data_IF_057869959551
#
_entry.id   IF_057869959551
#
_cell.length_a   1.000
_cell.length_b   1.000
_cell.length_c   1.000
_cell.angle_alpha   90.00
_cell.angle_beta   90.00
_cell.angle_gamma   90.00
#
_symmetry.space_group_name_H-M   'P 1'
#
loop_
_entity.id
_entity.type
_entity.pdbx_description
1 polymer ?
#
# COMPACT_ATOMS: atom_id res chain seq x y z
N UNK A 1 -21.45 3.96 11.83
CA UNK A 1 -19.85 4.12 11.64
C UNK A 1 -18.90 2.54 11.55
N UNK A 2 -19.65 1.85 12.06
CA UNK A 2 -18.99 0.52 12.01
C UNK A 2 -19.36 -0.37 10.70
N UNK A 3 -19.71 -0.10 9.74
CA UNK A 3 -19.86 -0.69 8.70
C UNK A 3 -19.34 -0.37 7.77
N UNK A 4 -18.71 0.76 7.49
CA UNK A 4 -17.82 0.65 6.58
C UNK A 4 -16.50 0.40 6.55
N UNK A 5 -16.03 0.28 7.96
CA UNK A 5 -15.05 -0.95 8.40
C UNK A 5 -14.96 -2.20 7.51
N UNK A 6 -16.20 -2.53 7.84
CA UNK A 6 -15.87 -4.64 7.54
C UNK A 6 -15.84 -4.33 6.00
N UNK A 7 -16.40 -2.90 4.83
CA UNK A 7 -16.41 -3.09 3.56
C UNK A 7 -15.77 -3.44 3.05
N UNK A 8 -14.47 -2.78 3.81
CA UNK A 8 -12.88 -2.62 2.88
C UNK A 8 -12.02 -3.73 3.38
N UNK A 9 -12.57 -4.20 4.45
CA UNK A 9 -11.87 -5.68 4.66
C UNK A 9 -12.56 -6.56 3.80
N UNK A 10 -13.64 -6.94 3.61
CA UNK A 10 -13.96 -7.96 2.57
C UNK A 10 -13.08 -7.43 0.99
N UNK A 11 -12.86 -6.09 0.83
CA UNK A 11 -12.44 -6.67 -0.72
C UNK A 11 -11.17 -6.90 -1.10
N UNK A 12 -10.23 -6.12 0.59
CA UNK A 12 -9.20 -6.78 0.71
C UNK A 12 -8.45 -8.53 0.95
N UNK A 13 -10.35 -8.87 1.46
CA UNK A 13 -10.20 -10.43 1.37
C UNK A 13 -10.53 -11.38 0.34
N UNK A 14 -11.03 -10.17 -0.46
CA UNK A 14 -11.87 -10.80 -1.61
C UNK A 14 -10.87 -10.98 -2.92
N UNK A 15 -9.51 -10.41 -2.86
CA UNK A 15 -8.69 -10.30 -3.61
C UNK A 15 -7.35 -11.27 -3.45
N UNK A 16 -7.19 -11.78 -2.08
CA UNK A 16 -6.41 -12.87 -1.51
C UNK A 16 -7.24 -13.99 -1.59
N UNK A 17 -8.54 -14.01 -1.37
CA UNK A 17 -9.55 -15.36 -1.96
C UNK A 17 -9.33 -15.41 -3.36
N UNK A 18 -9.33 -14.27 -4.62
CA UNK A 18 -9.87 -14.85 -5.58
C UNK A 18 -8.52 -15.34 -6.01
N UNK A 19 -7.04 -14.93 -5.84
CA UNK A 19 -5.65 -15.54 -6.03
C UNK A 19 -5.12 -16.85 -5.39
N UNK A 20 -5.45 -16.94 -4.10
CA UNK A 20 -5.17 -17.97 -3.33
C UNK A 20 -5.41 -19.31 -3.44
N UNK A 21 -7.04 -19.29 -4.05
CA UNK A 21 -7.50 -20.52 -3.43
C UNK A 21 -7.44 -21.40 -4.71
N UNK A 22 -7.23 -21.05 -6.17
CA UNK A 22 -7.03 -21.68 -7.23
C UNK A 22 -5.43 -22.01 -7.18
N UNK A 23 -4.25 -21.14 -6.90
CA UNK A 23 -3.04 -21.39 -6.52
C UNK A 23 -2.53 -22.19 -5.46
N UNK A 24 -2.84 -21.85 -4.51
CA UNK A 24 -2.28 -22.66 -3.18
C UNK A 24 -2.86 -24.08 -2.90
N UNK A 25 -4.12 -24.40 -3.25
CA UNK A 25 -5.17 -25.46 -2.61
C UNK A 25 -5.08 -25.40 -1.42
N UNK A 26 -4.91 -24.50 -0.58
CA UNK A 26 -4.73 -24.41 1.00
C UNK A 26 -6.25 -24.16 1.45
N UNK A 27 -6.13 -25.10 2.79
CA UNK A 27 -7.90 -24.48 3.27
C UNK A 27 -8.01 -23.21 3.90
N UNK A 28 -8.84 -23.31 4.24
CA UNK A 28 -9.20 -21.97 5.26
C UNK A 28 -8.46 -21.07 6.21
N UNK A 29 -7.81 -22.02 6.86
CA UNK A 29 -6.45 -21.70 7.60
C UNK A 29 -5.74 -21.29 6.93
N UNK A 30 -5.04 -21.73 6.07
CA UNK A 30 -3.94 -21.25 5.23
C UNK A 30 -4.47 -19.48 4.10
N UNK A 31 -5.66 -19.87 4.29
CA UNK A 31 -6.05 -18.45 3.47
C UNK A 31 -6.23 -17.08 4.66
N UNK A 32 -6.38 -17.89 6.15
CA UNK A 32 -7.25 -16.58 7.04
C UNK A 32 -4.90 -16.53 7.74
N UNK A 33 -3.94 -16.97 7.38
CA UNK A 33 -2.78 -16.99 7.38
C UNK A 33 -2.31 -15.85 5.65
N UNK A 34 -2.97 -16.06 4.71
CA UNK A 34 -2.19 -14.80 4.24
C UNK A 34 -3.57 -13.49 4.09
N UNK A 35 -4.08 -13.87 4.92
CA UNK A 35 -5.21 -13.02 4.71
C UNK A 35 -4.34 -11.63 6.48
N UNK A 36 -3.92 -12.22 7.03
CA UNK A 36 -3.45 -11.82 8.19
C UNK A 36 -1.83 -11.45 8.06
N UNK A 37 -1.27 -11.61 6.63
CA UNK A 37 0.19 -11.49 6.84
C UNK A 37 0.26 -9.92 6.66
N UNK A 38 -0.48 -9.38 5.71
CA UNK A 38 -0.84 -7.75 5.27
C UNK A 38 -0.57 -6.97 6.55
N UNK A 39 -1.73 -7.11 7.23
CA UNK A 39 -1.47 -5.96 8.36
C UNK A 39 -0.68 -6.80 9.74
N UNK A 40 0.14 -8.13 9.73
CA UNK A 40 1.14 -8.13 10.19
C UNK A 40 2.07 -7.41 10.09
N UNK A 41 2.67 -7.25 8.43
CA UNK A 41 3.63 -6.56 8.56
C UNK A 41 3.65 -5.17 8.34
N UNK A 42 2.18 -4.28 8.44
CA UNK A 42 2.56 -3.18 8.51
C UNK A 42 2.29 -2.58 10.25
N UNK A 43 1.84 -3.83 11.03
CA UNK A 43 2.15 -3.85 12.53
C UNK A 43 3.73 -3.48 13.06
N UNK A 44 4.03 -4.78 12.47
CA UNK A 44 5.82 -5.13 12.24
C UNK A 44 6.43 -3.44 11.67
N UNK A 45 6.08 -2.91 11.10
CA UNK A 45 7.04 -2.17 10.22
C UNK A 45 6.05 -0.49 11.38
N UNK A 46 5.27 -0.41 11.61
CA UNK A 46 4.77 0.71 12.74
C UNK A 46 5.45 0.23 14.46
N UNK A 47 6.01 -0.51 14.47
CA UNK A 47 6.22 -0.54 15.59
C UNK A 47 7.83 -0.39 15.69
N UNK A 48 8.56 -0.97 14.38
CA UNK A 48 9.95 -0.11 13.81
C UNK A 48 10.10 1.12 13.74
N UNK A 49 9.24 2.07 13.02
CA UNK A 49 9.31 2.87 12.72
C UNK A 49 8.89 3.63 13.73
N UNK A 50 8.42 3.63 14.91
CA UNK A 50 8.51 4.12 16.46
C UNK A 50 9.30 4.20 17.40
N UNK A 51 10.82 3.33 16.82
CA UNK A 51 12.29 3.31 17.41
C UNK A 51 13.59 3.73 16.24
N UNK A 52 12.86 4.45 14.71
CA UNK A 52 13.72 4.79 13.77
C UNK A 52 13.89 6.06 13.80
N UNK A 53 14.97 6.82 14.05
CA UNK A 53 14.74 8.19 13.66
C UNK A 53 14.26 8.45 12.73
N UNK A 54 13.32 9.97 12.77
CA UNK A 54 12.74 10.55 11.91
C UNK A 54 14.13 10.43 10.33
N UNK A 55 13.58 10.54 9.41
CA UNK A 55 13.99 10.15 7.94
C UNK A 55 14.76 11.67 7.47
N UNK A 56 16.12 11.58 7.32
CA UNK A 56 16.76 12.97 6.62
C UNK A 56 16.34 13.55 5.11
N UNK A 57 15.55 12.12 4.62
CA UNK A 57 15.35 12.18 2.96
C UNK A 57 13.49 11.68 2.76
N UNK A 58 12.55 12.09 3.42
CA UNK A 58 11.34 11.34 3.23
C UNK A 58 11.10 11.17 1.89
N UNK A 59 11.06 12.00 0.79
CA UNK A 59 10.46 11.94 -0.47
C UNK A 59 11.21 10.43 -1.08
N UNK A 60 12.49 10.19 -0.36
CA UNK A 60 13.31 9.20 -1.65
C UNK A 60 12.53 8.12 -0.23
N UNK A 61 12.61 7.83 0.42
CA UNK A 61 12.03 7.15 1.81
C UNK A 61 10.82 6.76 0.90
N UNK A 62 9.52 7.38 0.52
CA UNK A 62 8.35 7.26 0.28
C UNK A 62 8.35 7.20 -1.50
N UNK A 63 9.12 6.77 -2.42
CA UNK A 63 9.77 6.38 -3.80
C UNK A 63 9.98 4.88 -3.46
N UNK A 64 11.10 5.00 -2.75
CA UNK A 64 11.80 3.70 -2.35
C UNK A 64 10.46 2.33 -1.48
N UNK A 65 9.47 3.12 -0.92
CA UNK A 65 8.72 2.28 0.11
C UNK A 65 7.49 1.82 -0.97
N UNK A 66 6.96 2.89 -2.39
CA UNK A 66 5.72 2.36 -3.13
C UNK A 66 6.54 1.47 -4.19
N UNK A 67 7.81 1.67 -4.81
CA UNK A 67 8.75 0.84 -5.63
C UNK A 67 8.60 -0.22 -5.08
N UNK A 68 9.24 -0.85 -3.80
CA UNK A 68 9.05 -2.35 -3.29
C UNK A 68 8.01 -2.48 -3.04
N UNK A 69 6.74 -2.07 -3.18
CA UNK A 69 5.42 -2.17 -2.84
C UNK A 69 5.24 -2.94 -4.36
N UNK A 70 5.24 -1.83 -4.88
CA UNK A 70 4.86 -2.79 -6.52
C UNK A 70 5.78 -4.01 -6.76
N UNK A 71 6.92 -3.72 -6.61
CA UNK A 71 7.84 -5.31 -6.85
C UNK A 71 7.45 -6.29 -6.15
N UNK A 72 7.03 -6.11 -4.36
CA UNK A 72 6.88 -7.28 -4.05
C UNK A 72 5.55 -7.39 -4.51
N UNK A 73 4.21 -7.12 -4.62
CA UNK A 73 3.04 -7.10 -5.48
C UNK A 73 3.39 -8.18 -6.56
N UNK A 74 4.62 -8.12 -7.63
CA UNK A 74 4.64 -8.76 -8.44
C UNK A 74 4.99 -10.00 -8.31
N UNK A 75 6.38 -9.78 -7.13
CA UNK A 75 6.80 -11.82 -6.81
C UNK A 75 5.78 -11.94 -6.08
N UNK A 76 4.59 -11.78 -5.54
CA UNK A 76 3.34 -12.13 -4.65
C UNK A 76 2.12 -12.89 -6.19
N UNK A 77 2.15 -11.97 -7.06
CA UNK A 77 1.19 -12.24 -8.52
C UNK A 77 1.78 -13.33 -9.06
N UNK A 78 3.19 -13.69 -9.38
CA UNK A 78 3.79 -14.49 -9.89
C UNK A 78 4.50 -15.87 -9.32
N UNK A 79 4.13 -15.52 -7.91
CA UNK A 79 4.57 -16.89 -6.87
C UNK A 79 3.18 -17.98 -6.62
N UNK A 80 3.78 -19.01 -6.80
CA UNK A 80 3.28 -20.53 -6.78
C UNK A 80 3.79 -20.99 -5.11
N UNK A 81 4.77 -20.84 -4.44
CA UNK A 81 4.87 -20.92 -3.38
C UNK A 81 4.27 -20.51 -1.87
N UNK A 82 3.56 -21.01 -0.72
CA UNK A 82 3.13 -20.51 -0.40
C UNK A 82 3.97 -19.79 0.85
N UNK A 83 4.96 -20.17 1.32
CA UNK A 83 6.05 -18.72 2.06
C UNK A 83 6.67 -17.75 1.12
N UNK A 84 6.55 -17.91 0.30
CA UNK A 84 7.03 -16.59 -0.09
C UNK A 84 6.09 -16.24 -0.61
N UNK A 85 4.83 -16.68 -1.23
CA UNK A 85 3.48 -15.19 -1.57
C UNK A 85 3.50 -14.71 0.50
N UNK A 86 3.33 -15.50 0.90
CA UNK A 86 3.42 -14.85 3.04
C UNK A 86 4.24 -13.90 3.24
N UNK A 87 5.69 -14.15 2.60
CA UNK A 87 6.63 -13.28 2.73
C UNK A 87 6.15 -11.35 2.45
N UNK A 88 6.12 -11.69 0.97
CA UNK A 88 5.49 -10.90 -0.04
C UNK A 88 4.51 -10.00 0.49
N UNK A 89 3.59 -10.67 1.06
CA UNK A 89 2.51 -9.99 1.73
C UNK A 89 2.73 -8.90 2.66
N UNK A 90 3.77 -9.48 3.98
CA UNK A 90 4.27 -8.68 4.83
C UNK A 90 4.93 -7.60 4.06
N UNK A 91 5.87 -8.39 3.34
CA UNK A 91 6.80 -7.25 2.96
C UNK A 91 5.62 -5.79 2.29
N UNK A 92 4.93 -6.17 1.46
CA UNK A 92 3.48 -4.94 1.19
C UNK A 92 3.30 -4.63 2.13
N UNK A 93 2.32 -4.80 2.85
CA UNK A 93 1.95 -4.57 4.57
C UNK A 93 2.97 -3.08 5.05
N UNK A 94 4.16 -3.68 5.00
CA UNK A 94 5.32 -3.14 5.91
C UNK A 94 5.63 -1.87 5.01
N UNK A 95 5.76 -2.49 3.60
CA UNK A 95 5.56 -1.00 2.84
C UNK A 95 4.87 -0.26 2.83
N UNK A 96 3.52 -0.46 2.54
CA UNK A 96 2.57 0.47 2.36
C UNK A 96 2.07 0.88 3.51
N UNK A 97 2.54 0.88 4.77
CA UNK A 97 2.71 1.45 6.22
C UNK A 97 3.59 2.77 6.14
N UNK A 98 4.76 2.35 5.43
CA UNK A 98 5.99 3.19 5.44
C UNK A 98 5.14 4.61 4.47
N UNK A 99 4.71 3.93 3.40
CA UNK A 99 3.97 4.73 2.66
C UNK A 99 2.81 6.21 2.92
N UNK A 100 1.91 5.21 3.91
CA UNK A 100 0.53 5.37 4.71
C UNK A 100 1.39 7.09 5.71
N UNK A 101 2.17 6.37 6.16
CA UNK A 101 2.60 7.25 7.52
C UNK A 101 3.36 8.44 6.95
N UNK A 102 4.55 8.37 5.78
CA UNK A 102 4.92 9.31 4.95
C UNK A 102 4.37 10.74 4.38
N UNK A 103 2.89 10.51 4.00
CA UNK A 103 2.05 11.07 3.29
C UNK A 103 0.63 11.90 4.23
N UNK A 104 0.96 10.89 5.29
CA UNK A 104 0.14 11.46 6.31
C UNK A 104 0.82 12.42 6.98
N UNK A 105 2.04 12.06 7.33
CA UNK A 105 2.90 13.12 8.45
C UNK A 105 2.91 14.55 6.93
N UNK A 106 3.58 14.60 6.29
CA UNK A 106 3.60 15.55 5.02
C UNK A 106 2.07 16.64 5.05
N UNK A 107 0.55 15.78 4.96
CA UNK A 107 -0.78 16.73 5.44
C UNK A 107 -0.97 16.83 6.29
N UNK A 108 -0.22 16.47 7.55
CA UNK A 108 -0.18 17.71 9.07
C UNK A 108 0.64 18.23 8.82
N UNK A 109 1.89 18.08 8.84
CA UNK A 109 2.53 19.30 9.29
C UNK A 109 2.65 20.41 8.42
N UNK A 110 2.46 20.36 6.70
CA UNK A 110 1.81 21.28 5.63
C UNK A 110 0.63 22.23 5.92
N UNK A 111 -0.67 21.10 7.01
CA UNK A 111 -2.16 21.98 7.37
C UNK A 111 -1.85 23.06 7.98
N UNK A 112 -2.14 24.05 8.52
CA UNK A 112 -2.97 24.80 9.34
C UNK A 112 -3.80 23.86 10.61
N UNK A 113 -3.85 24.27 11.61
CA UNK A 113 -4.01 23.60 12.77
C UNK A 113 -5.98 23.91 12.58
N UNK A 114 -6.62 25.09 11.84
CA UNK A 114 -8.17 25.44 12.15
C UNK A 114 -8.39 24.49 10.69
N UNK A 115 -7.69 23.91 9.60
CA UNK A 115 -8.22 23.52 8.66
C UNK A 115 -7.56 21.83 8.41
N UNK A 116 -7.17 21.51 9.66
CA UNK A 116 -6.41 19.87 9.64
C UNK A 116 -8.02 18.84 9.69
N UNK A 117 -9.00 19.33 10.14
CA UNK A 117 -10.06 18.43 10.02
C UNK A 117 -10.65 18.30 8.49
N UNK A 118 -10.75 19.44 7.53
CA UNK A 118 -11.60 19.61 6.84
C UNK A 118 -10.84 18.96 6.10
N UNK A 119 -9.20 19.00 5.49
CA UNK A 119 -8.40 18.57 4.67
C UNK A 119 -8.11 16.86 5.21
N UNK A 120 -8.32 16.71 6.33
CA UNK A 120 -8.24 14.84 6.69
C UNK A 120 -9.67 14.45 6.08
N UNK A 121 -10.49 14.65 5.98
CA UNK A 121 -11.85 14.50 5.43
C UNK A 121 -12.15 14.03 4.13
N UNK A 122 -11.74 15.62 3.43
CA UNK A 122 -11.13 15.24 1.72
C UNK A 122 -10.03 14.51 1.66
N UNK A 123 -8.76 14.34 2.11
CA UNK A 123 -8.22 13.39 2.03
C UNK A 123 -8.70 11.97 2.57
N UNK A 124 -9.63 11.72 3.28
CA UNK A 124 -9.92 10.31 3.39
C UNK A 124 -10.68 9.73 2.21
N UNK A 125 -11.69 10.53 1.74
CA UNK A 125 -12.39 10.65 0.90
C UNK A 125 -11.98 10.40 -0.44
N UNK A 126 -10.67 10.91 -0.98
CA UNK A 126 -9.76 10.72 -2.20
C UNK A 126 -9.22 9.40 -1.88
N UNK A 127 -8.86 9.01 -0.63
CA UNK A 127 -8.00 7.57 -0.54
C UNK A 127 -9.14 6.46 -0.79
N UNK A 128 -10.81 6.68 -0.34
CA UNK A 128 -11.63 5.71 -0.10
C UNK A 128 -12.08 5.05 -1.45
N UNK A 129 -12.28 6.77 -2.08
CA UNK A 129 -12.46 6.44 -3.83
C UNK A 129 -11.39 5.63 -4.53
N UNK A 130 -10.22 6.11 -4.28
CA UNK A 130 -9.19 5.85 -5.53
C UNK A 130 -9.02 4.22 -4.75
N UNK A 131 -9.19 3.83 -3.49
CA UNK A 131 -9.14 2.05 -3.21
C UNK A 131 -10.61 1.50 -3.98
N UNK A 132 -11.68 1.75 -3.62
CA UNK A 132 -12.37 1.60 -4.08
C UNK A 132 -12.71 1.02 -6.34
N UNK A 133 -12.22 2.49 -6.63
CA UNK A 133 -11.67 2.59 -8.03
C UNK A 133 -10.72 1.38 -8.32
N UNK A 134 -9.70 1.42 -7.84
CA UNK A 134 -8.55 0.70 -7.70
C UNK A 134 -8.99 -0.99 -8.10
N UNK A 135 -9.77 -1.55 -6.92
CA UNK A 135 -10.24 -2.61 -6.58
C UNK A 135 -11.38 -2.90 -8.04
N UNK A 136 -11.82 -2.27 -8.30
CA UNK A 136 -12.99 -2.13 -9.52
C UNK A 136 -12.30 -2.48 -10.62
N UNK A 137 -11.11 -1.83 -10.76
CA UNK A 137 -10.29 -2.05 -11.87
C UNK A 137 -9.62 -3.14 -12.46
N UNK A 138 -8.99 -3.69 -11.19
CA UNK A 138 -8.51 -4.69 -10.35
C UNK A 138 -9.47 -6.02 -10.57
N UNK A 139 -10.49 -6.47 -10.39
CA UNK A 139 -11.67 -7.00 -10.60
C UNK A 139 -12.07 -6.97 -12.15
N UNK A 140 -12.11 -6.18 -12.72
CA UNK A 140 -12.56 -6.00 -14.11
C UNK A 140 -11.16 -6.98 -14.65
N UNK A 141 -10.16 -6.25 -14.84
CA UNK A 141 -9.01 -6.92 -15.20
C UNK A 141 -9.01 -8.55 -14.94
N UNK A 142 -9.47 -8.67 -13.93
CA UNK A 142 -8.95 -10.61 -13.41
C UNK A 142 -10.06 -11.36 -14.12
N UNK A 143 -11.39 -10.83 -14.11
CA UNK A 143 -12.18 -11.04 -14.96
C UNK A 143 -12.36 -11.09 -16.65
N UNK A 144 -11.78 -10.33 -16.76
CA UNK A 144 -11.46 -10.47 -18.59
C UNK A 144 -9.95 -11.29 -18.67
N UNK A 145 -9.10 -11.24 -17.71
CA UNK A 145 -7.64 -12.31 -18.08
C UNK A 145 -7.95 -13.37 -17.08
N UNK A 146 -6.58 -13.34 -16.19
CA UNK A 146 -6.31 -13.99 -15.00
C UNK A 146 -5.87 -13.34 -13.83
N UNK A 147 -6.46 -13.92 -12.59
CA UNK A 147 -5.84 -13.00 -10.82
C UNK A 147 -4.71 -12.64 -10.96
N UNK A 148 -3.69 -13.62 -11.76
CA UNK A 148 -2.27 -13.93 -11.61
C UNK A 148 -1.55 -12.05 -12.41
N UNK A 149 -2.38 -12.14 -13.78
CA UNK A 149 -2.42 -11.18 -14.69
C UNK A 149 -2.59 -9.49 -14.23
N UNK A 150 -3.66 -9.51 -13.23
CA UNK A 150 -4.49 -8.80 -12.78
C UNK A 150 -3.28 -7.72 -11.78
N UNK A 151 -2.86 -8.93 -10.96
CA UNK A 151 -2.67 -8.08 -10.14
C UNK A 151 -0.55 -8.17 -10.18
N UNK A 152 0.24 -8.88 -11.06
CA UNK A 152 1.07 -8.65 -11.73
C UNK A 152 0.87 -7.54 -12.62
N UNK A 153 -0.07 -7.12 -13.44
CA UNK A 153 0.25 -5.64 -14.38
C UNK A 153 -0.02 -4.83 -13.46
N UNK A 154 -0.89 -4.66 -11.93
CA UNK A 154 -1.08 -3.39 -11.05
C UNK A 154 0.81 -3.36 -10.55
N UNK A 155 1.21 -4.41 -10.01
CA UNK A 155 2.76 -4.46 -9.47
C UNK A 155 3.50 -3.67 -10.46
N UNK A 156 3.65 -4.06 -11.67
CA UNK A 156 4.14 -3.57 -12.76
C UNK A 156 3.87 -2.03 -12.86
N UNK A 157 2.64 -1.64 -13.17
CA UNK A 157 2.05 -0.25 -13.49
C UNK A 157 2.66 0.95 -12.21
N UNK A 158 2.59 -0.19 -11.39
CA UNK A 158 2.69 1.03 -9.49
C UNK A 158 4.18 1.22 -9.84
N UNK A 159 5.32 0.54 -9.91
CA UNK A 159 6.65 0.46 -10.83
C UNK A 159 6.91 1.49 -11.68
N UNK A 160 6.32 1.50 -12.94
CA UNK A 160 6.27 2.65 -13.79
C UNK A 160 5.70 3.93 -13.15
N UNK A 161 5.01 4.05 -12.51
CA UNK A 161 4.26 5.13 -12.14
C UNK A 161 5.33 5.68 -11.33
N UNK A 162 5.72 5.00 -10.12
CA UNK A 162 7.24 5.50 -9.31
C UNK A 162 8.29 6.33 -10.07
N UNK A 163 8.73 5.28 -11.20
CA UNK A 163 9.81 5.88 -12.33
C UNK A 163 9.00 7.13 -12.50
N UNK A 164 8.45 7.25 -13.24
CA UNK A 164 7.65 8.72 -14.05
C UNK A 164 7.92 9.44 -13.06
N UNK A 165 7.05 9.27 -11.90
CA UNK A 165 7.19 10.28 -10.86
C UNK A 165 8.22 10.78 -10.27
N UNK A 166 9.74 9.90 -10.45
CA UNK A 166 10.82 10.58 -9.55
C UNK A 166 11.60 10.89 -10.62
N UNK A 167 11.97 10.94 -11.98
CA UNK A 167 11.57 11.33 -13.56
C UNK A 167 11.32 12.98 -13.26
N UNK A 168 9.83 12.85 -13.18
CA UNK A 168 8.98 14.02 -13.73
C UNK A 168 9.22 15.07 -12.02
N UNK A 169 9.02 15.04 -11.27
CA UNK A 169 9.28 15.68 -10.35
C UNK A 169 10.46 15.24 -9.43
N UNK A 170 11.44 16.05 -9.77
CA UNK A 170 12.80 15.75 -8.98
C UNK A 170 12.92 16.88 -7.31
N UNK A 171 12.09 17.90 -7.17
CA UNK A 171 11.39 18.21 -6.33
C UNK A 171 11.20 16.98 -4.90
N UNK A 172 10.57 16.02 -5.65
CA UNK A 172 10.48 14.84 -4.12
C UNK A 172 11.82 14.74 -4.22
N UNK A 173 12.21 14.02 -4.71
CA UNK A 173 14.05 13.76 -4.34
C UNK A 173 14.85 14.36 -3.29
N UNK A 174 14.32 16.06 -4.02
CA UNK A 174 15.29 17.08 -3.03
C UNK A 174 14.52 17.34 -1.05
N UNK A 175 13.43 16.94 -1.05
CA UNK A 175 12.84 17.23 0.06
C UNK A 175 14.10 16.45 1.51
N UNK A 176 14.33 17.51 1.82
CA UNK A 176 15.24 17.30 2.97
C UNK A 176 15.14 16.69 4.30
N UNK A 177 13.58 17.68 4.67
CA UNK A 177 12.87 17.55 5.88
C UNK A 177 11.67 17.80 5.57
N UNK A 178 10.55 16.90 6.52
CA UNK A 178 9.33 16.85 7.17
C UNK A 178 8.83 18.31 7.76
N UNK A 179 9.91 18.82 8.33
CA UNK A 179 9.81 19.99 9.57
C UNK A 179 9.49 20.99 8.50
N UNK A 180 8.68 21.84 8.74
CA UNK A 180 8.09 23.02 8.07
C UNK A 180 9.46 23.99 8.60
N UNK A 181 9.39 25.27 7.12
CA UNK A 181 10.22 26.36 7.79
C UNK A 181 10.13 26.46 9.44
N UNK A 182 10.56 26.94 10.90
CA UNK A 182 10.21 27.63 11.34
C UNK A 182 10.19 28.68 11.24
N UNK A 183 8.27 29.06 11.48
CA UNK A 183 8.49 30.43 11.57
C UNK A 183 8.83 31.07 12.70
#
# INVERSE_FOLDING_TARGET
FFQAEDGIRDVAVTGVQTCALPIFQVGPTGLGWLAAATPAGACLMALAQGHLPPSKRPGVRFLWAVGGFGAATVVFGLSTVFWLSMLSLVAIGALDNISVVTRQTVVQTYTPDALRGRVSSVNSVFISTSNELGAFESGLVASLTTPVFAVASGGVATMLLVAAGALLFPRLRQMKSLVGPAT
#
